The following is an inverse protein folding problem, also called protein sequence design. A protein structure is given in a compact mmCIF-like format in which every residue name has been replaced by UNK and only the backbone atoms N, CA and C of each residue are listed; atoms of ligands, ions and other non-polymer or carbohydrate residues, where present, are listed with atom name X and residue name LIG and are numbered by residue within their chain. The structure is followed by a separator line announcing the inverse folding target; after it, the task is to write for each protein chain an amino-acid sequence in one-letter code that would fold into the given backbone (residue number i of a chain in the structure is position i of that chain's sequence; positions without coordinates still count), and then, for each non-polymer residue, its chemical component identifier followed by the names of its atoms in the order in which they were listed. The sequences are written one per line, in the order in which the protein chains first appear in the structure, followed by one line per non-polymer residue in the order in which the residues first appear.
data_IF_230598397551
#
_entry.id   IF_230598397551
#
_cell.length_a   1.000
_cell.length_b   1.000
_cell.length_c   1.000
_cell.angle_alpha   90.00
_cell.angle_beta   90.00
_cell.angle_gamma   90.00
#
_symmetry.space_group_name_H-M   'P 1'
#
loop_
_entity.id
_entity.type
_entity.pdbx_description
1 polymer ?
#
# COMPACT_ATOMS: atom_id res chain seq x y z
N UNK A 1 -9.24 21.73 60.89
CA UNK A 1 -8.95 21.43 59.66
C UNK A 1 -9.06 20.34 58.13
N UNK A 2 -9.02 21.41 56.79
CA UNK A 2 -9.04 20.94 55.76
C UNK A 2 -7.53 20.82 55.04
N UNK A 3 -6.84 20.03 55.16
CA UNK A 3 -5.87 20.04 53.69
C UNK A 3 -6.03 19.64 52.46
N UNK A 4 -5.93 20.41 50.99
CA UNK A 4 -6.19 19.97 49.79
C UNK A 4 -4.51 20.04 49.27
N UNK A 5 -4.35 18.66 48.80
CA UNK A 5 -3.35 17.63 47.79
C UNK A 5 -3.48 18.49 46.20
N UNK A 6 -2.25 18.58 45.87
CA UNK A 6 -2.12 18.83 44.58
C UNK A 6 -0.82 18.32 44.32
N UNK A 7 -0.83 18.44 42.62
CA UNK A 7 0.43 17.41 42.12
C UNK A 7 1.55 19.17 42.24
N UNK A 8 2.64 18.45 41.75
CA UNK A 8 3.74 19.12 41.65
C UNK A 8 3.74 19.82 40.46
N UNK A 9 4.58 20.84 39.79
CA UNK A 9 4.63 21.31 38.41
C UNK A 9 5.31 20.08 37.96
N UNK A 10 4.63 20.26 36.45
CA UNK A 10 5.23 19.29 35.59
C UNK A 10 4.47 17.61 35.74
N UNK A 11 3.39 17.56 36.35
CA UNK A 11 2.66 16.31 36.92
C UNK A 11 1.07 16.53 36.46
N UNK A 12 0.41 15.75 35.74
CA UNK A 12 -1.15 15.49 35.74
C UNK A 12 -1.54 14.88 36.43
N UNK A 13 -2.41 15.58 37.26
CA UNK A 13 -3.45 14.39 38.41
C UNK A 13 -4.51 13.52 37.58
N UNK A 14 -4.19 12.17 37.85
CA UNK A 14 -5.03 11.62 37.34
C UNK A 14 -6.52 11.19 38.36
N UNK A 15 -6.86 11.76 38.90
CA UNK A 15 -8.01 11.24 40.20
C UNK A 15 -8.47 12.92 40.56
N UNK A 16 -9.07 13.56 39.99
CA UNK A 16 -9.22 14.83 40.14
C UNK A 16 -10.55 14.40 41.46
N UNK A 17 -11.44 13.57 41.37
CA UNK A 17 -12.47 13.39 42.60
C UNK A 17 -11.68 13.04 44.03
N UNK A 18 -10.24 13.04 43.98
CA UNK A 18 -8.90 13.12 45.10
C UNK A 18 -7.86 13.78 44.79
N UNK A 19 -8.10 14.92 45.11
CA UNK A 19 -7.05 15.97 44.09
C UNK A 19 -5.45 15.21 44.58
N UNK A 20 -3.99 15.34 44.14
CA UNK A 20 -3.03 15.26 44.46
C UNK A 20 -2.58 13.67 45.11
N UNK A 21 -3.27 12.61 44.80
CA UNK A 21 -2.90 11.37 45.24
C UNK A 21 -2.32 10.48 43.59
N UNK A 22 -3.14 10.60 42.99
CA UNK A 22 -1.99 9.84 41.84
C UNK A 22 -1.91 11.20 40.88
N UNK A 23 -0.06 11.50 40.85
CA UNK A 23 0.01 12.49 39.83
C UNK A 23 1.07 11.25 39.43
N UNK A 24 1.22 11.58 37.49
CA UNK A 24 1.90 11.06 36.65
C UNK A 24 2.60 12.92 35.46
N UNK A 25 4.32 12.31 35.74
CA UNK A 25 4.78 13.20 35.23
C UNK A 25 4.52 13.48 34.10
N UNK A 26 4.56 14.82 33.44
CA UNK A 26 4.19 14.83 31.76
C UNK A 26 5.53 15.04 31.40
N UNK A 27 5.86 14.11 30.38
CA UNK A 27 6.95 13.92 29.41
C UNK A 27 6.51 14.37 28.27
N UNK A 28 7.28 15.31 27.44
CA UNK A 28 7.05 15.68 26.26
C UNK A 28 8.25 14.74 25.52
N UNK A 29 7.41 14.26 24.84
CA UNK A 29 7.98 12.88 23.93
C UNK A 29 8.65 13.40 22.43
N UNK A 30 8.08 14.24 22.26
CA UNK A 30 8.19 15.15 20.91
C UNK A 30 9.99 16.29 20.89
N UNK A 31 10.19 16.79 21.88
CA UNK A 31 11.47 17.52 22.30
C UNK A 31 12.30 17.05 22.01
N UNK A 32 12.30 15.26 22.57
CA UNK A 32 13.83 14.50 22.51
C UNK A 32 13.55 13.32 21.38
N UNK A 33 13.94 13.00 20.13
CA UNK A 33 13.71 11.89 19.55
C UNK A 33 13.89 10.70 20.03
N UNK A 34 14.62 10.55 20.96
CA UNK A 34 14.68 8.99 21.44
C UNK A 34 13.67 8.34 22.86
N UNK A 35 13.08 9.22 22.39
CA UNK A 35 11.52 9.47 23.60
C UNK A 35 10.40 9.08 22.48
N UNK A 36 10.31 9.38 21.51
CA UNK A 36 9.37 8.71 20.65
C UNK A 36 9.67 7.79 19.47
N UNK A 37 9.33 7.17 18.83
CA UNK A 37 9.12 6.09 17.64
C UNK A 37 8.43 6.90 16.06
N UNK A 38 8.52 8.07 16.26
CA UNK A 38 8.11 8.40 14.90
C UNK A 38 8.71 8.64 14.04
N UNK A 39 8.11 8.12 12.73
CA UNK A 39 9.05 8.38 11.20
C UNK A 39 9.93 9.57 11.26
N UNK A 40 11.27 9.86 10.61
CA UNK A 40 11.69 11.07 9.95
C UNK A 40 10.33 11.63 9.29
N UNK A 41 9.65 11.11 8.48
CA UNK A 41 8.55 11.86 7.89
C UNK A 41 7.38 11.79 8.01
N UNK A 42 7.33 11.79 9.57
CA UNK A 42 6.50 11.76 10.20
C UNK A 42 6.06 12.95 11.37
N UNK A 43 5.19 14.20 11.53
CA UNK A 43 5.31 14.96 12.75
C UNK A 43 4.87 14.61 14.12
N UNK A 44 5.68 14.45 15.07
CA UNK A 44 5.20 13.94 16.51
C UNK A 44 4.20 15.08 17.30
N UNK A 45 3.10 14.64 18.31
CA UNK A 45 2.29 14.96 18.32
C UNK A 45 1.99 14.91 20.24
N UNK A 46 2.60 15.61 21.11
CA UNK A 46 2.91 14.94 22.38
C UNK A 46 1.26 15.52 23.54
N UNK A 47 0.54 14.41 23.56
CA UNK A 47 -0.69 14.16 24.20
C UNK A 47 -0.14 14.11 25.71
N UNK A 48 -1.67 14.22 26.73
CA UNK A 48 -1.58 14.11 28.38
C UNK A 48 -1.14 12.87 28.53
N UNK A 49 -1.24 11.82 27.44
CA UNK A 49 -0.73 9.99 27.77
C UNK A 49 -0.44 9.65 26.50
N UNK A 50 1.01 10.23 26.54
CA UNK A 50 2.21 9.76 26.02
C UNK A 50 2.20 10.72 24.60
N UNK A 51 2.45 10.11 23.40
CA UNK A 51 2.32 10.87 22.05
C UNK A 51 1.95 10.14 20.75
N UNK A 52 1.80 10.35 20.03
CA UNK A 52 1.23 10.13 18.47
C UNK A 52 1.99 10.94 17.38
N UNK A 53 1.67 10.27 16.46
CA UNK A 53 2.40 10.75 15.01
C UNK A 53 1.93 10.83 13.83
N UNK A 54 2.16 11.59 13.41
CA UNK A 54 1.28 11.97 11.87
C UNK A 54 2.23 11.79 10.33
N UNK A 55 2.03 10.80 9.78
CA UNK A 55 2.80 11.40 8.49
C UNK A 55 2.55 12.79 7.58
N UNK A 56 3.92 13.31 7.44
CA UNK A 56 3.85 14.72 6.71
C UNK A 56 3.23 14.61 5.59
N UNK A 57 2.40 16.11 5.05
CA UNK A 57 1.78 16.28 3.67
C UNK A 57 2.59 15.36 2.82
N UNK A 58 2.39 14.73 1.50
CA UNK A 58 3.08 14.10 0.95
C UNK A 58 3.87 12.94 1.29
N UNK A 59 3.23 12.52 2.13
CA UNK A 59 3.26 11.31 2.70
C UNK A 59 2.28 10.16 3.10
N UNK A 60 2.28 8.90 2.64
CA UNK A 60 1.19 8.06 3.42
C UNK A 60 1.75 6.88 3.92
N UNK A 61 0.82 6.84 5.69
CA UNK A 61 1.24 6.32 6.40
C UNK A 61 1.06 4.83 5.68
N UNK A 62 1.79 3.75 5.53
CA UNK A 62 2.00 2.52 6.20
C UNK A 62 3.02 1.85 6.91
N UNK A 63 2.10 2.02 8.07
CA UNK A 63 2.59 1.46 9.60
C UNK A 63 1.98 0.32 9.33
N UNK A 64 2.69 -0.60 10.07
CA UNK A 64 2.06 -2.35 9.83
C UNK A 64 0.93 -2.48 11.20
N UNK A 65 0.80 -1.06 12.25
CA UNK A 65 -0.07 -1.02 12.99
C UNK A 65 -1.33 -0.19 12.82
N UNK A 66 -2.55 -0.33 12.75
CA UNK A 66 -3.20 0.73 12.55
C UNK A 66 -3.56 1.82 13.99
N UNK A 67 -3.17 0.83 15.31
CA UNK A 67 -3.36 2.05 16.15
C UNK A 67 -1.89 2.37 16.30
N UNK A 68 -0.43 2.12 15.54
CA UNK A 68 0.62 3.27 15.48
C UNK A 68 0.60 3.47 14.43
N UNK A 69 0.09 5.00 14.01
CA UNK A 69 0.09 5.47 12.83
C UNK A 69 1.37 6.71 12.83
N UNK A 70 1.81 6.72 11.50
CA UNK A 70 3.35 7.92 11.49
C UNK A 70 4.66 6.84 11.76
N UNK A 71 4.36 5.54 11.99
CA UNK A 71 5.97 4.84 12.13
C UNK A 71 6.50 4.79 11.09
N UNK A 72 5.77 4.30 9.78
CA UNK A 72 6.31 4.34 8.46
C UNK A 72 5.64 5.46 7.65
N UNK A 73 6.23 6.23 6.97
CA UNK A 73 5.63 7.19 6.24
C UNK A 73 6.65 7.04 5.04
N UNK A 74 5.92 6.82 3.66
CA UNK A 74 6.33 6.88 2.45
C UNK A 74 6.10 7.72 1.38
N UNK A 75 6.37 8.05 0.97
CA UNK A 75 6.51 9.70 -0.35
C UNK A 75 4.98 8.83 -1.14
N UNK A 76 4.45 9.65 -1.08
CA UNK A 76 3.12 9.46 -2.31
C UNK A 76 3.78 10.04 -3.51
N UNK A 77 3.87 9.27 -4.14
CA UNK A 77 4.12 8.87 -5.65
C UNK A 77 3.10 8.39 -7.28
N UNK A 78 2.89 9.47 -7.70
CA UNK A 78 2.03 8.84 -8.99
C UNK A 78 2.82 8.06 -10.21
N UNK A 79 3.08 6.98 -9.70
CA UNK A 79 3.61 6.01 -10.89
C UNK A 79 3.29 5.65 -12.48
N UNK A 80 1.81 6.63 -12.31
CA UNK A 80 1.25 6.26 -13.52
C UNK A 80 1.28 7.47 -14.25
N UNK A 81 1.99 8.15 -13.99
CA UNK A 81 2.28 9.52 -14.84
C UNK A 81 3.81 9.50 -16.10
N UNK A 82 4.57 8.03 -15.31
CA UNK A 82 5.77 7.98 -16.44
C UNK A 82 5.84 6.43 -16.47
N UNK A 83 6.24 5.72 -17.42
CA UNK A 83 5.75 4.88 -17.72
C UNK A 83 7.62 4.05 -17.04
N UNK A 84 8.50 4.91 -16.74
CA UNK A 84 9.71 4.17 -16.04
C UNK A 84 9.29 4.19 -14.86
N UNK A 85 8.56 4.51 -14.18
CA UNK A 85 8.10 4.55 -12.68
C UNK A 85 7.21 3.29 -12.28
N UNK A 86 6.45 2.67 -13.46
CA UNK A 86 6.36 1.48 -12.86
C UNK A 86 6.62 0.50 -14.14
N UNK A 87 6.23 -0.89 -13.46
CA UNK A 87 6.63 -2.40 -14.46
C UNK A 87 5.19 -2.79 -14.92
N UNK A 88 4.12 -2.09 -15.06
CA UNK A 88 2.95 -2.24 -15.51
C UNK A 88 2.99 -3.02 -17.12
N UNK A 89 2.64 -4.20 -17.56
CA UNK A 89 2.82 -4.59 -19.09
C UNK A 89 2.09 -3.52 -19.71
N UNK A 90 2.84 -2.77 -20.71
CA UNK A 90 2.23 -1.77 -21.84
C UNK A 90 0.91 -1.54 -21.94
N UNK A 91 0.22 -2.85 -21.93
CA UNK A 91 -1.24 -2.71 -22.59
C UNK A 91 -2.02 -2.73 -21.41
N UNK A 92 -1.33 -2.99 -19.89
CA UNK A 92 -2.12 -3.17 -18.50
C UNK A 92 -2.70 -1.37 -18.19
N UNK A 93 -3.93 -1.46 -17.70
CA UNK A 93 -4.03 -0.01 -17.17
C UNK A 93 -3.09 0.21 -15.95
N UNK A 94 -2.74 1.03 -15.64
CA UNK A 94 -2.04 1.81 -14.40
C UNK A 94 -2.84 2.37 -13.49
N UNK A 95 -2.97 2.22 -11.97
CA UNK A 95 -3.71 2.97 -11.06
C UNK A 95 -3.22 3.16 -9.91
N UNK A 96 -3.00 4.62 -9.70
CA UNK A 96 -1.98 5.09 -8.80
C UNK A 96 -2.72 4.81 -7.59
N UNK A 97 -2.04 4.71 -6.60
CA UNK A 97 -2.41 4.07 -5.14
C UNK A 97 -1.58 4.90 -3.69
N UNK A 98 -2.54 5.26 -2.83
CA UNK A 98 -1.51 6.25 -1.93
C UNK A 98 -0.54 5.67 -1.16
N UNK A 99 -0.46 4.41 -1.19
CA UNK A 99 1.00 3.16 -1.22
C UNK A 99 1.11 2.55 -2.30
N UNK A 100 1.94 3.18 -3.80
CA UNK A 100 2.55 2.77 -5.08
C UNK A 100 1.25 2.77 -5.51
N UNK A 101 1.25 1.44 -6.64
CA UNK A 101 -0.02 1.59 -7.78
C UNK A 101 0.05 -0.21 -8.00
N UNK A 102 -1.12 -0.14 -8.59
CA UNK A 102 -1.57 -1.52 -9.58
C UNK A 102 -1.86 -1.29 -10.79
N UNK A 103 -1.54 -2.41 -11.71
CA UNK A 103 -2.07 -3.03 -12.87
C UNK A 103 -3.28 -3.83 -13.36
N UNK A 104 -3.58 -3.32 -14.04
CA UNK A 104 -5.05 -4.26 -14.27
C UNK A 104 -5.12 -4.46 -16.17
N UNK A 105 -5.03 -5.59 -16.07
CA UNK A 105 -4.67 -6.08 -17.32
C UNK A 105 -6.31 -5.91 -18.18
N UNK A 106 -6.49 -5.34 -19.87
CA UNK A 106 -7.86 -5.29 -19.86
C UNK A 106 -8.43 -6.41 -19.95
N UNK A 107 -9.47 -6.44 -20.39
CA UNK A 107 -10.82 -7.49 -20.42
C UNK A 107 -10.66 -8.71 -21.26
N UNK A 108 -10.02 -7.97 -22.47
CA UNK A 108 -10.07 -8.61 -23.48
C UNK A 108 -8.07 -9.44 -23.60
N UNK A 109 -8.23 -9.48 -22.38
CA UNK A 109 -6.73 -10.45 -21.96
C UNK A 109 -6.62 -11.01 -20.71
N UNK A 110 -5.81 -12.03 -20.97
CA UNK A 110 -5.54 -13.27 -19.94
C UNK A 110 -4.50 -12.21 -18.91
N UNK A 111 -4.69 -12.04 -17.99
CA UNK A 111 -3.51 -11.92 -16.90
C UNK A 111 -2.79 -13.28 -16.68
N UNK A 112 -1.42 -13.47 -16.84
CA UNK A 112 -0.08 -14.36 -17.03
C UNK A 112 0.71 -13.97 -16.23
N UNK A 113 0.74 -13.22 -15.18
CA UNK A 113 1.60 -12.25 -13.69
C UNK A 113 1.93 -13.35 -13.01
N UNK A 114 3.87 -13.99 -12.46
CA UNK A 114 3.70 -15.26 -11.91
C UNK A 114 3.05 -15.43 -10.64
N UNK A 115 2.67 -13.82 -9.55
CA UNK A 115 2.74 -13.48 -8.87
C UNK A 115 1.17 -12.82 -8.70
N UNK A 116 0.41 -13.63 -8.20
CA UNK A 116 -1.07 -13.06 -7.82
C UNK A 116 -0.83 -11.47 -6.96
N UNK A 117 0.05 -11.23 -6.02
CA UNK A 117 0.21 -9.37 -5.45
C UNK A 117 0.48 -8.64 -6.33
N UNK A 118 1.09 -9.63 -7.70
CA UNK A 118 1.35 -8.21 -8.68
C UNK A 118 0.46 -8.54 -10.33
N UNK A 119 -0.30 -8.22 -10.17
CA UNK A 119 -1.24 -8.13 -11.45
C UNK A 119 -0.80 -7.68 -12.03
N UNK A 120 -1.52 -7.43 -13.93
CA UNK A 120 -1.07 -6.43 -14.83
C UNK A 120 0.27 -6.61 -15.43
N UNK A 121 1.27 -7.60 -14.96
CA UNK A 121 2.40 -7.30 -15.27
C UNK A 121 2.73 -8.33 -16.79
N UNK A 122 2.35 -8.86 -17.48
CA UNK A 122 2.12 -9.83 -17.86
C UNK A 122 0.46 -10.15 -18.63
N UNK A 123 0.30 -9.56 -19.96
CA UNK A 123 -1.30 -9.55 -20.28
C UNK A 123 -1.02 -10.22 -21.47
N UNK A 124 -1.42 -11.49 -21.51
CA UNK A 124 -1.83 -12.17 -22.53
C UNK A 124 -3.21 -11.97 -23.48
N UNK A 125 -2.89 -11.73 -24.91
CA UNK A 125 -3.98 -11.75 -25.60
C UNK A 125 -4.02 -13.26 -26.40
N UNK A 126 -5.42 -13.59 -25.95
CA UNK A 126 -5.89 -14.91 -26.99
C UNK A 126 -5.94 -14.17 -28.46
N UNK A 127 -5.18 -14.61 -29.20
CA UNK A 127 -5.88 -14.49 -30.37
C UNK A 127 -6.45 -15.80 -31.55
N UNK A 128 -6.96 -15.90 -31.56
CA UNK A 128 -7.44 -16.90 -32.46
C UNK A 128 -6.85 -16.83 -33.59
N UNK A 129 -5.58 -18.09 -34.13
CA UNK A 129 -4.74 -17.79 -35.38
C UNK A 129 -5.50 -18.36 -36.45
N UNK A 130 -6.62 -19.69 -36.27
CA UNK A 130 -7.34 -19.76 -37.17
C UNK A 130 -8.52 -19.08 -37.99
N UNK A 131 -8.65 -17.96 -36.90
CA UNK A 131 -9.34 -16.90 -37.75
C UNK A 131 -8.70 -15.54 -38.61
N UNK A 132 -7.90 -15.87 -37.64
CA UNK A 132 -6.72 -14.33 -38.23
C UNK A 132 -5.74 -14.91 -39.29
N UNK A 133 -5.74 -16.02 -39.66
CA UNK A 133 -4.55 -17.00 -40.20
C UNK A 133 -3.57 -16.53 -40.00
N UNK A 134 -3.38 -16.54 -38.80
CA UNK A 134 -1.22 -16.82 -38.25
C UNK A 134 -1.37 -18.32 -37.77
N UNK A 135 -1.61 -18.97 -38.07
CA UNK A 135 -1.45 -20.59 -38.15
C UNK A 135 -0.63 -20.78 -39.23
N UNK A 136 0.02 -22.02 -39.13
CA UNK A 136 1.06 -22.83 -40.71
C UNK A 136 0.48 -23.89 -40.84
N UNK A 137 -0.81 -24.51 -39.93
CA UNK A 137 -1.84 -25.96 -40.32
C UNK A 137 -1.38 -25.79 -41.77
N UNK A 138 -1.10 -27.24 -42.54
CA UNK A 138 -0.96 -27.83 -43.87
C UNK A 138 -2.30 -27.21 -44.03
N UNK A 139 -2.45 -27.18 -45.80
CA UNK A 139 -3.76 -27.02 -46.52
C UNK A 139 -5.13 -28.03 -46.68
N UNK A 140 -4.72 -28.62 -46.17
CA UNK A 140 -5.36 -30.19 -45.64
C UNK A 140 -5.69 -30.20 -44.28
N UNK A 141 -5.38 -29.81 -43.07
CA UNK A 141 -5.64 -30.01 -41.87
C UNK A 141 -6.56 -28.73 -41.39
N UNK A 142 -7.06 -29.45 -40.14
CA UNK A 142 -7.93 -28.53 -39.47
C UNK A 142 -7.28 -27.69 -38.38
N UNK A 143 -7.46 -26.26 -38.39
CA UNK A 143 -7.08 -25.40 -37.51
C UNK A 143 -8.48 -25.94 -36.45
N UNK A 144 -7.52 -25.87 -35.51
CA UNK A 144 -8.17 -25.88 -34.04
C UNK A 144 -7.48 -24.67 -33.06
N UNK A 145 -8.49 -23.77 -32.48
CA UNK A 145 -7.74 -22.73 -31.13
C UNK A 145 -7.85 -23.51 -30.20
N UNK A 146 -7.26 -23.07 -29.21
CA UNK A 146 -6.90 -23.11 -27.75
C UNK A 146 -6.13 -22.41 -27.04
N UNK A 147 -6.31 -22.26 -25.80
CA UNK A 147 -5.49 -21.68 -24.23
C UNK A 147 -4.38 -21.35 -24.55
N UNK A 148 -2.93 -22.19 -25.46
CA UNK A 148 -2.11 -22.19 -25.56
C UNK A 148 -1.35 -21.52 -26.88
N UNK A 149 -2.25 -21.28 -28.30
CA UNK A 149 -2.46 -20.61 -29.16
C UNK A 149 -3.67 -21.42 -30.49
N UNK A 150 -2.72 -22.70 -31.09
CA UNK A 150 -4.03 -23.54 -31.69
C UNK A 150 -3.14 -24.81 -32.29
N UNK A 151 -3.84 -25.36 -32.61
CA UNK A 151 -3.47 -26.50 -32.80
C UNK A 151 -4.11 -27.66 -34.31
N UNK A 152 -3.01 -28.19 -35.05
CA UNK A 152 -3.30 -28.57 -36.21
C UNK A 152 -3.64 -29.98 -36.79
N UNK A 153 -5.01 -30.50 -36.94
CA UNK A 153 -5.22 -32.05 -37.27
C UNK A 153 -5.97 -32.15 -38.45
N UNK A 154 -4.66 -33.31 -38.96
CA UNK A 154 -5.27 -33.99 -40.15
C UNK A 154 -6.54 -34.59 -40.26
N UNK A 155 -7.73 -34.64 -41.36
CA UNK A 155 -8.30 -35.36 -41.66
C UNK A 155 -8.43 -37.09 -41.42
N UNK A 156 -9.36 -38.05 -40.57
CA UNK A 156 -8.58 -39.26 -41.12
C UNK A 156 -9.25 -40.11 -42.38
#
# INVERSE_FOLDING_TARGET
DSFQCRCKKGFNDLRPERPGRICKQMIDECERPELNSCDRNAKCLDEEDGYNCECKSGFADVSPSPSLPGRACRPIVNECIDQKLNDCDPRAKCIDQPDGYQCECPSNTKDISPSAAFPGRVCHVFENECLTGKHDCDPQAVCQDNEQAFTCECPK
#
